data_IF_079832337152
#
_entry.id   IF_079832337152
#
_cell.length_a   1.000
_cell.length_b   1.000
_cell.length_c   1.000
_cell.angle_alpha   90.00
_cell.angle_beta   90.00
_cell.angle_gamma   90.00
#
_symmetry.space_group_name_H-M   'P 1'
#
loop_
_entity.id
_entity.type
_entity.pdbx_description
1 polymer ?
#
# COMPACT_ATOMS: atom_id res chain seq x y z
N UNK A 1 -5.04 -4.90 -7.10
CA UNK A 1 -3.92 -4.01 -6.52
C UNK A 1 -3.30 -4.03 -5.75
N UNK A 2 -3.63 -3.51 -4.42
CA UNK A 2 -3.38 -4.56 -3.38
C UNK A 2 -2.39 -5.33 -3.10
N UNK A 3 -2.89 -6.52 -3.33
CA UNK A 3 -2.12 -8.05 -3.50
C UNK A 3 -0.97 -7.96 -4.13
N UNK A 4 -0.76 -6.99 -5.40
CA UNK A 4 0.20 -7.04 -6.09
C UNK A 4 1.20 -6.37 -5.38
N UNK A 5 0.95 -4.96 -5.18
CA UNK A 5 1.89 -3.83 -3.99
C UNK A 5 2.49 -4.41 -3.37
N UNK A 6 1.93 -5.51 -2.25
CA UNK A 6 2.38 -6.77 -1.15
C UNK A 6 3.61 -7.42 -1.66
N UNK A 7 3.24 -8.04 -2.87
CA UNK A 7 4.17 -9.21 -3.53
C UNK A 7 5.37 -8.08 -3.98
N UNK A 8 5.21 -7.16 -4.59
CA UNK A 8 6.03 -6.13 -5.25
C UNK A 8 7.07 -6.01 -4.31
N UNK A 9 6.29 -5.32 -3.18
CA UNK A 9 6.99 -4.68 -2.38
C UNK A 9 8.13 -5.97 -1.59
N UNK A 10 7.82 -6.90 -1.80
CA UNK A 10 8.10 -7.98 -0.70
C UNK A 10 9.48 -8.42 -2.19
N UNK A 11 9.30 -8.68 -3.21
CA UNK A 11 10.26 -9.49 -4.21
C UNK A 11 10.97 -8.65 -4.63
N UNK A 12 10.59 -7.03 -4.98
CA UNK A 12 11.40 -6.30 -5.87
C UNK A 12 12.51 -5.24 -4.82
N UNK A 13 11.87 -5.52 -3.31
CA UNK A 13 12.62 -4.53 -2.27
C UNK A 13 12.67 -5.21 -0.98
N UNK A 14 12.60 -6.63 -0.60
CA UNK A 14 12.78 -7.46 0.18
C UNK A 14 11.87 -5.97 1.60
N UNK A 15 11.11 -5.42 1.36
CA UNK A 15 10.11 -4.99 1.97
C UNK A 15 9.83 -5.35 3.78
N UNK A 16 9.35 -4.93 4.52
CA UNK A 16 8.91 -4.62 5.62
C UNK A 16 7.49 -4.64 5.52
N UNK A 17 6.51 -4.91 5.01
CA UNK A 17 5.33 -4.63 4.52
C UNK A 17 3.93 -5.02 5.62
N UNK A 18 3.39 -3.74 5.77
CA UNK A 18 2.29 -4.00 6.64
C UNK A 18 0.93 -3.76 5.85
N UNK A 19 0.17 -5.09 5.82
CA UNK A 19 -1.34 -5.19 4.98
C UNK A 19 -2.42 -4.16 5.65
N UNK A 20 -3.22 -3.33 4.92
CA UNK A 20 -4.34 -2.71 6.06
C UNK A 20 -5.53 -3.40 4.73
N UNK A 21 -6.46 -4.69 5.53
CA UNK A 21 -7.67 -5.31 5.06
C UNK A 21 -8.45 -5.48 5.97
N UNK A 22 -9.29 -6.53 5.95
CA UNK A 22 -10.48 -6.75 6.46
C UNK A 22 -10.67 -7.86 7.43
N UNK A 23 -10.87 -7.74 8.43
CA UNK A 23 -10.23 -9.60 9.15
C UNK A 23 -10.59 -10.74 8.35
N UNK A 24 -11.59 -10.99 7.61
CA UNK A 24 -11.51 -11.96 6.62
C UNK A 24 -10.78 -12.39 5.48
N UNK A 25 -9.73 -10.91 5.07
CA UNK A 25 -8.70 -11.21 4.23
C UNK A 25 -7.37 -11.40 5.28
N UNK A 26 -6.86 -11.33 5.94
CA UNK A 26 -5.97 -10.97 6.73
C UNK A 26 -4.91 -12.62 6.67
N UNK A 27 -5.48 -13.68 6.51
CA UNK A 27 -4.75 -14.65 6.03
C UNK A 27 -3.86 -15.03 4.81
N UNK A 28 -4.78 -14.48 3.77
CA UNK A 28 -4.46 -13.99 2.25
C UNK A 28 -3.58 -13.07 2.27
N UNK A 29 -3.85 -12.03 2.81
CA UNK A 29 -2.33 -10.46 3.09
C UNK A 29 -1.33 -11.28 3.50
N UNK A 30 -1.19 -12.10 5.14
CA UNK A 30 0.13 -13.21 5.32
C UNK A 30 0.52 -13.57 4.32
N UNK A 31 -0.21 -14.78 4.14
CA UNK A 31 -0.05 -15.28 2.48
C UNK A 31 0.61 -14.89 1.39
N UNK A 32 0.39 -13.74 0.95
CA UNK A 32 1.04 -13.00 -0.12
C UNK A 32 2.51 -12.08 0.85
N UNK A 33 3.14 -12.42 1.78
CA UNK A 33 4.10 -11.79 2.26
C UNK A 33 3.87 -10.36 3.41
N UNK A 34 3.12 -9.91 3.63
CA UNK A 34 2.77 -9.02 4.72
C UNK A 34 3.29 -9.84 5.85
N UNK A 35 3.93 -8.46 6.69
CA UNK A 35 5.02 -8.89 7.99
C UNK A 35 3.89 -8.53 9.08
N UNK A 36 3.11 -7.77 9.07
CA UNK A 36 1.79 -7.09 10.13
C UNK A 36 0.57 -6.85 9.10
N UNK A 37 -0.50 -7.40 9.88
CA UNK A 37 -1.73 -7.37 9.33
C UNK A 37 -2.57 -6.27 10.38
N UNK A 38 -3.05 -5.11 9.84
CA UNK A 38 -4.00 -4.15 10.48
C UNK A 38 -5.54 -4.21 9.62
N UNK A 39 -6.21 -4.78 10.62
CA UNK A 39 -7.88 -5.28 10.81
C UNK A 39 -8.04 -3.83 10.77
N UNK A 40 -8.76 -2.85 9.70
CA UNK A 40 -9.35 -1.63 9.41
C UNK A 40 -10.51 -1.52 10.24
N UNK A 41 -11.45 -2.28 10.19
CA UNK A 41 -12.66 -2.57 11.18
C UNK A 41 -12.61 -2.86 12.63
N UNK A 42 -11.29 -2.69 12.99
CA UNK A 42 -11.07 -2.81 14.88
C UNK A 42 -9.86 -1.85 15.02
N UNK A 43 -9.42 -1.66 13.93
CA UNK A 43 -7.97 -0.22 14.38
C UNK A 43 -7.69 0.78 13.64
N UNK A 44 -8.18 1.91 13.74
CA UNK A 44 -7.82 3.40 13.19
C UNK A 44 -6.57 3.07 12.92
N UNK A 45 -5.77 3.01 11.75
CA UNK A 45 -4.52 2.64 11.19
C UNK A 45 -4.04 4.06 11.83
N UNK A 46 -4.48 5.12 11.39
CA UNK A 46 -3.79 6.78 11.93
C UNK A 46 -3.63 7.57 14.00
N UNK A 47 -4.24 6.22 14.39
CA UNK A 47 -4.02 6.34 15.70
C UNK A 47 -2.86 5.70 16.35
N UNK A 48 -1.94 4.85 15.24
CA UNK A 48 -0.53 4.22 15.90
C UNK A 48 0.21 5.23 15.40
N UNK A 49 1.34 5.41 16.43
CA UNK A 49 3.08 5.79 16.25
C UNK A 49 3.81 5.74 15.32
N UNK A 50 3.22 4.39 14.57
CA UNK A 50 4.17 3.81 13.60
C UNK A 50 4.16 5.04 12.60
N UNK A 51 5.34 4.99 11.67
CA UNK A 51 5.83 6.16 10.80
C UNK A 51 5.87 5.11 9.88
N UNK A 52 5.61 5.21 8.38
CA UNK A 52 6.54 4.30 7.01
C UNK A 52 7.14 5.25 6.21
N UNK A 53 7.58 4.96 5.40
CA UNK A 53 8.58 5.40 4.32
C UNK A 53 7.65 5.56 2.98
N UNK A 54 6.95 4.70 2.69
CA UNK A 54 6.05 4.41 1.57
C UNK A 54 4.52 4.15 2.49
N UNK A 55 3.37 4.99 2.18
CA UNK A 55 2.06 4.28 2.25
C UNK A 55 1.53 4.59 0.50
N UNK A 56 1.19 3.12 0.54
CA UNK A 56 0.03 3.08 -0.95
C UNK A 56 -1.01 2.84 -0.72
N UNK A 57 -2.28 3.46 -1.31
CA UNK A 57 -3.13 3.66 -0.82
C UNK A 57 -4.22 2.95 -2.05
N UNK A 58 -4.46 1.70 -2.49
CA UNK A 58 -5.31 1.58 -3.95
C UNK A 58 -6.94 1.69 -3.40
N UNK A 59 -7.88 2.35 -1.77
CA UNK A 59 -8.56 2.21 -1.61
C UNK A 59 -9.72 3.38 -1.34
N UNK A 60 -8.57 4.75 -1.64
CA UNK A 60 -8.95 6.26 -1.36
C UNK A 60 -9.74 6.37 -0.07
N UNK A 61 -9.42 5.47 1.30
CA UNK A 61 -9.76 5.77 2.56
C UNK A 61 -9.34 6.59 3.80
N UNK A 62 -8.22 6.77 3.54
CA UNK A 62 -7.55 7.59 4.29
C UNK A 62 -7.39 9.06 3.95
N UNK A 63 -7.92 10.19 5.11
CA UNK A 63 -8.07 11.33 4.66
C UNK A 63 -6.85 11.61 4.71
N UNK A 64 -6.79 13.11 3.66
CA UNK A 64 -5.34 14.22 3.67
C UNK A 64 -5.06 14.20 4.43
N UNK A 65 -5.68 15.58 5.79
CA UNK A 65 -5.04 14.99 7.25
C UNK A 65 -4.56 14.54 7.75
N UNK A 66 -4.40 12.99 7.39
CA UNK A 66 -3.87 12.36 8.03
C UNK A 66 -3.03 11.46 7.86
N UNK A 67 -2.64 12.07 6.28
CA UNK A 67 -1.19 10.97 5.71
C UNK A 67 -0.45 11.36 5.82
N UNK A 68 0.31 12.66 6.04
CA UNK A 68 1.15 13.26 7.03
C UNK A 68 1.94 12.64 8.21
N UNK A 69 0.86 12.22 9.06
CA UNK A 69 1.10 11.60 9.84
C UNK A 69 1.46 10.47 10.11
N UNK A 70 1.03 9.78 8.80
CA UNK A 70 1.52 7.91 9.19
C UNK A 70 2.39 8.22 8.10
N UNK A 71 3.41 9.26 7.47
CA UNK A 71 4.49 8.58 6.83
C UNK A 71 6.09 9.83 7.57
N UNK A 72 7.16 9.10 7.69
CA UNK A 72 8.07 9.51 8.24
C UNK A 72 8.13 10.69 7.49
N UNK A 73 9.58 11.53 7.72
CA UNK A 73 9.84 13.18 7.25
C UNK A 73 9.94 13.21 5.64
N UNK A 74 10.53 11.90 5.03
CA UNK A 74 10.93 12.17 3.48
C UNK A 74 9.59 11.21 3.12
N UNK A 75 8.74 10.26 3.60
CA UNK A 75 8.01 9.39 3.34
C UNK A 75 7.19 10.35 2.28
N UNK A 76 6.91 8.72 1.55
CA UNK A 76 5.93 9.20 0.47
C UNK A 76 4.39 8.47 0.18
N UNK A 77 3.63 9.78 0.28
CA UNK A 77 2.32 8.77 0.23
C UNK A 77 1.70 8.61 -1.85
N UNK A 78 1.64 7.14 -2.23
CA UNK A 78 1.09 7.23 -3.40
C UNK A 78 -0.26 6.65 -3.21
N UNK A 79 -1.24 6.81 -3.93
CA UNK A 79 -2.43 6.57 -4.13
C UNK A 79 -3.18 5.65 -5.75
N UNK A 80 -3.71 5.16 -5.94
CA UNK A 80 -3.87 4.77 -6.80
C UNK A 80 -5.30 5.69 -7.97
N UNK A 81 -5.67 6.64 -7.30
CA UNK A 81 -7.01 7.80 -7.49
C UNK A 81 -5.66 9.29 -7.93
N UNK A 82 -4.50 9.21 -7.79
CA UNK A 82 -3.39 10.13 -8.17
C UNK A 82 -3.58 10.24 -9.17
N UNK A 83 -4.17 11.27 -10.65
CA UNK A 83 -3.62 10.92 -12.02
C UNK A 83 -1.72 10.67 -11.95
N UNK A 84 -1.82 10.20 -12.89
CA UNK A 84 -0.19 9.71 -13.55
C UNK A 84 -0.37 10.32 -14.71
N UNK A 85 1.04 10.84 -15.44
CA UNK A 85 0.98 11.04 -16.95
C UNK A 85 1.47 9.54 -17.27
N UNK A 86 1.04 8.69 -18.01
CA UNK A 86 1.02 7.39 -18.41
C UNK A 86 1.76 7.73 -19.68
N UNK A 87 3.18 7.43 -20.16
CA UNK A 87 3.78 7.18 -21.29
C UNK A 87 3.47 6.04 -22.12
N UNK A 88 3.15 6.08 -23.39
CA UNK A 88 2.65 5.42 -24.58
C UNK A 88 3.62 3.75 -24.49
N UNK A 89 5.19 4.59 -24.08
CA UNK A 89 5.90 3.37 -23.41
C UNK A 89 5.49 2.54 -22.06
N UNK A 90 4.73 3.00 -21.29
CA UNK A 90 4.27 2.42 -20.13
C UNK A 90 3.21 1.26 -20.29
N UNK A 91 2.07 1.82 -21.18
CA UNK A 91 1.30 1.01 -21.50
C UNK A 91 1.55 0.02 -22.31
N UNK A 92 2.78 -0.04 -23.36
CA UNK A 92 3.43 -1.13 -23.92
C UNK A 92 3.83 -2.35 -23.33
N UNK A 93 4.55 -1.85 -22.42
CA UNK A 93 5.82 -2.80 -21.13
C UNK A 93 4.01 -3.66 -20.60
N UNK A 94 3.27 -2.54 -20.18
CA UNK A 94 2.27 -3.40 -19.58
C UNK A 94 1.38 -4.38 -20.68
N UNK A 95 1.41 -4.31 -21.62
CA UNK A 95 0.81 -5.22 -22.50
C UNK A 95 1.72 -6.34 -22.84
N UNK A 96 2.75 -6.72 -22.94
CA UNK A 96 3.90 -7.16 -23.06
C UNK A 96 3.73 -8.24 -21.93
N UNK A 97 3.12 -7.93 -20.83
CA UNK A 97 3.45 -8.88 -19.32
C UNK A 97 1.82 -9.67 -18.81
N UNK A 98 1.39 -9.30 -19.92
CA UNK A 98 -0.42 -10.19 -19.86
C UNK A 98 -0.33 -10.90 -20.94
#
# INVERSE_FOLDING_TARGET
VGTFAVQLAKVLWDAHVTGVCSGRNAELVRALGADEVIDYTKEDLTRRDQRYDVVFDAVNKMPRSKRKAALKSDGRFQSVFTPTTEETEDITLLADLV
#
